data_IF_632310534441
#
_entry.id   IF_632310534441
#
_cell.length_a   1.000
_cell.length_b   1.000
_cell.length_c   1.000
_cell.angle_alpha   90.00
_cell.angle_beta   90.00
_cell.angle_gamma   90.00
#
_symmetry.space_group_name_H-M   'P 1'
#
loop_
_entity.id
_entity.type
_entity.pdbx_description
1 polymer ?
#
# COMPACT_ATOMS: atom_id res chain seq x y z
N UNK A 1 -49.14 10.65 16.22
CA UNK A 1 -47.78 10.22 15.87
C UNK A 1 -46.14 11.21 15.82
N UNK A 2 -45.83 10.59 17.03
CA UNK A 2 -44.55 11.34 17.66
C UNK A 2 -43.67 10.46 16.87
N UNK A 3 -43.07 11.45 16.69
CA UNK A 3 -41.56 11.14 16.00
C UNK A 3 -40.63 11.09 16.96
N UNK A 4 -39.89 9.83 16.67
CA UNK A 4 -38.90 9.72 17.78
C UNK A 4 -37.37 9.99 17.36
N UNK A 5 -37.16 11.19 18.48
CA UNK A 5 -36.01 11.94 18.13
C UNK A 5 -34.86 10.92 18.16
N UNK A 6 -33.76 11.08 16.95
CA UNK A 6 -32.51 10.54 17.26
C UNK A 6 -31.07 10.78 18.11
N UNK A 7 -30.86 9.94 18.74
CA UNK A 7 -30.20 10.36 19.85
C UNK A 7 -29.01 11.64 19.37
N UNK A 8 -28.67 11.93 19.79
CA UNK A 8 -27.25 13.03 19.44
C UNK A 8 -26.30 12.33 19.31
N UNK A 9 -25.51 12.59 17.94
CA UNK A 9 -24.10 11.68 17.78
C UNK A 9 -23.01 12.43 18.85
N UNK A 10 -22.77 11.38 19.55
CA UNK A 10 -21.84 11.44 20.59
C UNK A 10 -20.13 11.68 19.90
N UNK A 11 -19.85 12.04 20.30
CA UNK A 11 -18.02 12.37 20.09
C UNK A 11 -17.57 10.44 19.16
N UNK A 12 -17.17 10.63 18.21
CA UNK A 12 -16.97 9.26 17.32
C UNK A 12 -16.08 8.76 18.13
N UNK A 13 -16.18 7.62 18.56
CA UNK A 13 -15.73 6.49 19.30
C UNK A 13 -15.22 5.57 18.53
N UNK A 14 -13.87 5.90 17.59
CA UNK A 14 -13.25 4.67 17.46
C UNK A 14 -12.25 4.08 17.64
N UNK A 15 -13.76 3.26 18.50
CA UNK A 15 -13.01 2.26 18.70
C UNK A 15 -11.60 1.50 17.68
N UNK A 16 -10.38 1.40 18.28
CA UNK A 16 -9.28 1.28 17.39
C UNK A 16 -9.13 -0.14 17.09
N UNK A 17 -9.89 -0.50 15.75
CA UNK A 17 -10.19 -2.20 15.46
C UNK A 17 -7.97 -2.13 15.22
N UNK A 18 -7.45 -2.90 15.74
CA UNK A 18 -6.57 -2.85 15.95
C UNK A 18 -5.25 -3.84 16.88
N UNK A 19 -4.69 -5.06 15.99
CA UNK A 19 -3.84 -5.99 16.62
C UNK A 19 -2.74 -5.54 17.02
N UNK A 20 -2.56 -4.43 17.71
CA UNK A 20 -1.35 -3.49 18.82
C UNK A 20 -1.45 -3.98 19.64
N UNK A 21 -2.67 -4.23 20.35
CA UNK A 21 -2.67 -4.48 22.03
C UNK A 21 -1.90 -6.06 22.81
N UNK A 22 -1.05 -5.54 23.15
CA UNK A 22 0.06 -6.89 23.41
C UNK A 22 1.22 -6.46 23.22
N UNK A 23 1.58 -5.46 21.79
CA UNK A 23 2.94 -5.35 21.02
C UNK A 23 3.88 -4.66 22.48
N UNK A 24 2.66 -3.54 22.68
CA UNK A 24 3.62 -2.46 23.38
C UNK A 24 3.63 -2.77 25.09
N UNK A 25 4.80 -2.54 25.58
CA UNK A 25 5.06 -2.76 27.07
C UNK A 25 4.26 -1.47 27.80
N UNK A 26 4.12 -2.11 29.21
CA UNK A 26 3.19 -0.96 30.21
C UNK A 26 4.12 -0.01 30.50
N UNK A 27 4.01 1.36 30.21
CA UNK A 27 5.08 2.40 30.48
C UNK A 27 5.14 3.52 28.92
N UNK A 28 4.87 3.16 27.95
CA UNK A 28 4.77 3.56 26.60
C UNK A 28 3.89 4.00 26.09
N UNK A 29 4.03 5.77 25.61
CA UNK A 29 2.77 6.55 24.87
C UNK A 29 1.77 6.14 24.56
N UNK A 30 0.71 6.12 24.49
CA UNK A 30 -0.72 5.01 24.01
C UNK A 30 -1.08 3.75 24.47
N UNK A 31 0.31 3.19 25.40
CA UNK A 31 0.26 1.46 25.97
C UNK A 31 -0.92 1.22 26.79
N UNK A 32 -1.20 1.68 27.75
CA UNK A 32 -2.42 2.10 28.71
C UNK A 32 -3.70 2.19 27.85
N UNK A 33 -3.59 3.02 26.70
CA UNK A 33 -4.78 3.52 25.85
C UNK A 33 -4.97 2.30 24.93
N UNK A 34 -4.07 1.72 24.29
CA UNK A 34 -4.04 0.63 23.41
C UNK A 34 -4.65 -0.77 24.32
N UNK A 35 -4.56 -0.78 25.38
CA UNK A 35 -4.71 -2.17 26.23
C UNK A 35 -6.08 -1.79 27.25
N UNK A 36 -6.51 -0.92 27.08
CA UNK A 36 -8.12 0.06 27.61
C UNK A 36 -9.36 -0.46 26.22
N UNK A 37 -8.77 -0.34 24.99
CA UNK A 37 -9.62 -0.11 23.82
C UNK A 37 -9.18 -1.63 23.16
N UNK A 38 -8.63 -2.46 23.41
CA UNK A 38 -8.66 -3.89 23.52
C UNK A 38 -9.93 -4.74 23.56
N UNK A 39 -10.63 -5.30 22.74
CA UNK A 39 -11.97 -5.49 22.66
C UNK A 39 -11.76 -7.41 23.75
N UNK A 40 -12.44 -7.66 24.93
CA UNK A 40 -12.66 -8.83 25.50
C UNK A 40 -13.13 -10.03 24.17
N UNK A 41 -12.15 -11.14 24.29
CA UNK A 41 -12.45 -12.26 23.59
C UNK A 41 -12.19 -12.37 22.37
N UNK A 42 -11.34 -11.14 21.41
CA UNK A 42 -10.84 -11.22 20.40
C UNK A 42 -9.45 -11.83 21.12
N UNK A 43 -9.15 -13.03 19.70
CA UNK A 43 -7.62 -13.48 19.90
C UNK A 43 -6.56 -12.35 19.80
N UNK A 44 -5.51 -12.45 20.56
CA UNK A 44 -4.24 -11.41 21.23
C UNK A 44 -3.91 -11.70 19.60
N UNK A 45 -3.33 -10.37 19.52
CA UNK A 45 -2.34 -10.09 18.31
C UNK A 45 -1.07 -10.95 18.15
N UNK A 46 -0.96 -11.91 18.96
CA UNK A 46 -0.18 -12.81 19.15
C UNK A 46 -0.59 -14.33 18.53
N UNK A 47 -1.76 -14.71 19.02
CA UNK A 47 -2.39 -15.59 18.19
C UNK A 47 -2.67 -15.65 16.74
N UNK A 48 -3.26 -14.16 16.60
CA UNK A 48 -3.26 -14.08 15.32
C UNK A 48 -2.51 -13.73 14.41
N UNK A 49 -1.26 -13.14 15.24
CA UNK A 49 -0.32 -13.40 13.97
C UNK A 49 0.97 -14.71 13.84
N UNK A 50 0.05 -15.59 14.92
CA UNK A 50 0.56 -17.10 14.62
C UNK A 50 -0.41 -17.53 13.69
N UNK A 51 -1.38 -17.69 13.71
CA UNK A 51 -2.37 -18.10 12.82
C UNK A 51 -1.83 -17.54 11.29
N UNK A 52 -1.85 -16.53 11.44
CA UNK A 52 -1.16 -15.58 9.83
C UNK A 52 0.50 -16.64 9.82
N UNK A 53 1.07 -16.78 10.56
CA UNK A 53 2.31 -17.24 10.34
C UNK A 53 2.22 -18.50 9.61
N UNK A 54 1.40 -19.61 9.69
CA UNK A 54 1.21 -20.92 9.33
C UNK A 54 0.26 -20.83 8.30
N UNK A 55 -0.74 -19.77 7.72
CA UNK A 55 -0.97 -19.75 6.64
C UNK A 55 -0.37 -20.11 5.42
N UNK A 56 -0.34 -20.85 4.29
CA UNK A 56 0.25 -20.97 3.05
C UNK A 56 0.40 -19.55 2.49
N UNK A 57 1.96 -19.35 1.51
CA UNK A 57 1.91 -18.30 0.60
C UNK A 57 1.61 -18.66 -0.75
N UNK A 58 0.91 -17.75 -1.29
CA UNK A 58 1.04 -17.32 -2.94
C UNK A 58 1.43 -16.63 -3.69
N UNK A 59 2.58 -16.27 -3.20
CA UNK A 59 3.52 -15.15 -3.83
C UNK A 59 3.44 -14.73 -5.70
N UNK A 60 3.08 -16.48 -5.84
CA UNK A 60 2.48 -16.18 -7.76
C UNK A 60 1.04 -15.80 -8.31
N UNK A 61 0.22 -16.01 -7.25
CA UNK A 61 -1.16 -15.69 -7.78
C UNK A 61 -1.26 -14.40 -8.13
N UNK A 62 -2.43 -14.29 -9.21
CA UNK A 62 -2.50 -13.01 -9.57
C UNK A 62 -3.31 -11.80 -9.08
N UNK A 63 -3.25 -10.84 -9.43
CA UNK A 63 -3.61 -9.55 -8.67
C UNK A 63 -5.32 -9.79 -8.51
N UNK A 64 -6.15 -10.74 -9.68
CA UNK A 64 -7.35 -10.38 -9.12
C UNK A 64 -8.10 -12.17 -8.49
N UNK A 65 -7.01 -12.87 -8.08
CA UNK A 65 -7.61 -13.80 -7.74
C UNK A 65 -7.73 -14.42 -6.40
N UNK A 66 -8.57 -13.69 -5.67
CA UNK A 66 -9.03 -13.52 -4.40
C UNK A 66 -10.92 -14.18 -4.44
N UNK A 67 -10.64 -15.20 -3.91
CA UNK A 67 -12.19 -15.85 -3.98
C UNK A 67 -13.63 -14.93 -3.56
N UNK A 68 -12.87 -14.32 -2.30
CA UNK A 68 -14.03 -13.07 -2.27
C UNK A 68 -14.37 -12.11 -3.18
N UNK A 69 -13.70 -11.64 -3.94
CA UNK A 69 -13.52 -10.87 -4.83
C UNK A 69 -14.35 -11.33 -5.83
N UNK A 70 -14.54 -12.59 -6.70
CA UNK A 70 -15.46 -13.40 -7.60
C UNK A 70 -17.00 -13.18 -7.07
N UNK A 71 -16.85 -13.47 -5.36
CA UNK A 71 -18.58 -13.57 -4.56
C UNK A 71 -19.07 -12.31 -4.70
N UNK A 72 -17.87 -11.24 -4.35
CA UNK A 72 -18.68 -9.72 -4.27
C UNK A 72 -18.92 -9.11 -5.70
N UNK A 73 -18.25 -9.43 -6.91
CA UNK A 73 -18.47 -9.45 -8.41
C UNK A 73 -19.74 -9.40 -8.80
N UNK A 74 -19.80 -11.27 -8.12
CA UNK A 74 -21.20 -12.17 -8.51
C UNK A 74 -22.53 -11.11 -8.12
N UNK A 75 -22.34 -10.22 -6.76
CA UNK A 75 -23.45 -9.98 -6.07
C UNK A 75 -23.64 -8.38 -6.36
N UNK A 76 -23.06 -7.79 -7.60
CA UNK A 76 -23.18 -6.41 -7.94
C UNK A 76 -24.09 -6.40 -9.03
N UNK A 77 -24.99 -5.41 -9.24
CA UNK A 77 -26.09 -5.34 -10.70
C UNK A 77 -25.13 -5.44 -11.73
N UNK A 78 -25.59 -6.35 -12.89
CA UNK A 78 -24.47 -6.74 -13.90
C UNK A 78 -24.47 -5.09 -14.44
N UNK A 79 -25.26 -4.29 -14.22
CA UNK A 79 -24.80 -2.76 -15.08
C UNK A 79 -23.58 -1.60 -14.63
N UNK A 80 -23.31 -1.96 -13.45
CA UNK A 80 -22.21 -0.78 -13.42
C UNK A 80 -21.26 -2.25 -12.75
N UNK A 81 -21.20 -3.23 -12.08
CA UNK A 81 -19.94 -3.29 -11.06
C UNK A 81 -19.81 -3.34 -9.91
N UNK A 82 -19.35 -3.61 -9.54
CA UNK A 82 -18.78 -3.60 -8.05
C UNK A 82 -18.35 -2.02 -7.65
N UNK A 83 -18.48 -1.02 -6.96
CA UNK A 83 -17.77 0.21 -6.58
C UNK A 83 -16.23 -0.42 -6.17
N UNK A 84 -15.39 0.74 -5.84
CA UNK A 84 -14.09 0.32 -5.29
C UNK A 84 -13.60 1.42 -3.86
N UNK A 85 -12.99 0.86 -3.38
CA UNK A 85 -12.48 1.60 -2.33
C UNK A 85 -10.99 1.88 -2.49
N UNK A 86 -10.04 2.97 -3.01
CA UNK A 86 -8.89 2.88 -3.41
C UNK A 86 -7.95 2.85 -2.31
N UNK A 87 -6.76 2.88 -1.66
CA UNK A 87 -5.71 3.33 -0.81
C UNK A 87 -4.75 2.79 -1.78
N UNK A 88 -3.71 3.38 -1.63
CA UNK A 88 -2.32 2.88 -2.18
C UNK A 88 -0.72 3.47 -1.22
N UNK A 89 0.06 2.23 -0.88
CA UNK A 89 1.35 3.08 -0.72
C UNK A 89 2.46 2.38 -1.05
N UNK A 90 3.66 2.61 -1.32
CA UNK A 90 5.05 2.41 -1.73
C UNK A 90 5.09 1.27 -1.00
N UNK A 91 5.54 -0.15 -1.52
CA UNK A 91 5.72 -1.20 -0.79
C UNK A 91 6.69 -0.78 0.25
N UNK A 92 6.94 -0.29 1.36
CA UNK A 92 8.25 -0.10 2.34
C UNK A 92 8.38 -1.42 2.97
N UNK A 93 9.93 -1.33 3.54
CA UNK A 93 10.58 -2.86 4.11
C UNK A 93 9.09 -3.30 5.05
N UNK A 94 9.45 -4.43 5.18
CA UNK A 94 8.28 -5.09 5.97
C UNK A 94 7.11 -4.78 6.07
N UNK A 95 6.33 -4.11 4.94
CA UNK A 95 5.47 -3.35 4.98
C UNK A 95 5.06 -1.84 5.05
N UNK A 96 6.66 -1.22 5.28
CA UNK A 96 6.88 0.18 5.43
C UNK A 96 5.91 0.66 6.58
N UNK A 97 5.90 1.49 6.55
CA UNK A 97 5.16 2.46 8.20
C UNK A 97 3.85 2.01 8.38
N UNK A 98 3.88 2.35 9.30
CA UNK A 98 2.59 1.24 10.02
C UNK A 98 0.99 1.94 9.76
N UNK A 99 1.24 3.63 9.01
CA UNK A 99 0.61 3.97 8.35
C UNK A 99 0.21 3.25 6.97
N UNK A 100 0.46 2.71 6.51
CA UNK A 100 0.42 1.67 5.43
C UNK A 100 -0.65 0.62 6.07
N UNK A 101 -0.29 -0.37 6.83
CA UNK A 101 -1.72 -0.87 7.63
C UNK A 101 -2.81 0.11 8.01
N UNK A 102 -2.50 1.06 8.75
CA UNK A 102 -4.37 1.83 8.63
C UNK A 102 -4.76 2.25 7.43
N UNK A 103 -4.00 2.70 6.34
CA UNK A 103 -4.37 2.86 5.17
C UNK A 103 -5.35 2.24 4.38
N UNK A 104 -4.73 1.02 4.52
CA UNK A 104 -5.56 -0.54 4.24
C UNK A 104 -7.05 -0.87 5.36
N UNK A 105 -6.36 -0.93 6.26
CA UNK A 105 -7.78 -0.99 7.18
C UNK A 105 -9.05 -0.23 7.42
N UNK A 106 -8.11 0.88 6.88
CA UNK A 106 -9.85 2.26 6.28
C UNK A 106 -10.20 1.88 5.18
N UNK A 107 -9.65 1.03 4.02
CA UNK A 107 -9.99 1.02 2.85
C UNK A 107 -11.53 -0.22 3.15
N UNK A 108 -10.35 -1.16 3.92
CA UNK A 108 -11.47 -2.71 3.88
C UNK A 108 -13.19 -2.15 4.83
N UNK A 109 -12.33 -1.10 5.82
CA UNK A 109 -13.77 -0.49 6.78
C UNK A 109 -14.77 0.55 6.33
N UNK A 110 -14.36 1.10 4.86
CA UNK A 110 -15.09 1.93 3.97
C UNK A 110 -16.29 1.06 3.49
N UNK A 111 -15.05 -0.27 2.59
CA UNK A 111 -15.90 -0.85 2.11
C UNK A 111 -16.89 -1.69 2.53
N UNK A 112 -16.28 -1.77 3.59
CA UNK A 112 -17.58 -3.22 4.57
C UNK A 112 -18.98 -2.11 5.00
N UNK A 113 -18.69 -1.13 5.21
CA UNK A 113 -19.82 -0.19 5.68
C UNK A 113 -20.57 0.35 3.99
N UNK A 114 -19.97 0.84 2.88
CA UNK A 114 -21.04 1.07 1.73
C UNK A 114 -21.43 -0.20 1.15
N UNK A 115 -20.95 -1.43 1.68
CA UNK A 115 -21.65 -2.63 1.44
C UNK A 115 -22.28 -2.96 2.01
N UNK A 116 -22.78 -2.66 3.28
CA UNK A 116 -23.69 -2.76 4.30
C UNK A 116 -24.50 -1.86 4.29
N UNK A 117 -24.94 -0.61 3.77
CA UNK A 117 -25.52 0.29 2.87
C UNK A 117 -26.47 -0.29 1.49
N UNK A 118 -25.81 -1.54 1.25
CA UNK A 118 -26.65 -2.11 0.05
C UNK A 118 -25.60 -1.49 -1.39
N UNK A 119 -24.62 -1.26 -1.20
CA UNK A 119 -23.39 -0.79 -2.46
C UNK A 119 -22.53 -1.81 -2.46
N UNK A 120 -22.58 -2.82 -3.14
CA UNK A 120 -21.02 -4.17 -2.86
C UNK A 120 -19.70 -2.97 -3.47
N UNK A 121 -19.17 -3.10 -2.40
CA UNK A 121 -18.07 -2.22 -2.50
C UNK A 121 -16.98 -2.88 -2.15
N UNK A 122 -15.47 -3.26 -2.69
CA UNK A 122 -14.40 -4.03 -3.18
C UNK A 122 -13.25 -3.34 -2.57
N UNK A 123 -12.53 -3.64 -1.12
CA UNK A 123 -11.53 -2.32 -0.89
C UNK A 123 -9.98 -3.00 -1.73
N UNK A 124 -9.33 -1.93 -2.62
CA UNK A 124 -8.36 -2.12 -3.06
C UNK A 124 -7.11 -1.30 -2.70
N UNK A 125 -5.68 -2.23 -2.73
CA UNK A 125 -4.80 -1.75 -2.48
C UNK A 125 -3.94 -1.41 -3.18
N UNK A 126 -3.25 -0.41 -3.77
CA UNK A 126 -2.52 -0.03 -4.78
C UNK A 126 -1.09 0.12 -4.43
N UNK A 127 -0.16 -0.83 -4.35
CA UNK A 127 1.08 -1.52 -4.18
C UNK A 127 1.70 -0.27 -5.30
N UNK A 128 2.33 0.60 -4.91
CA UNK A 128 3.45 1.48 -4.90
C UNK A 128 4.45 0.55 -5.77
N UNK A 129 4.63 -0.08 -5.85
CA UNK A 129 6.35 -1.09 -6.31
C UNK A 129 6.79 -0.65 -7.79
N UNK A 130 5.70 0.12 -8.60
CA UNK A 130 6.67 0.62 -9.93
C UNK A 130 7.36 1.96 -9.74
N UNK A 131 7.77 2.49 -8.15
CA UNK A 131 8.10 3.44 -7.53
C UNK A 131 9.84 3.57 -7.80
N UNK A 132 10.47 4.22 -8.07
CA UNK A 132 11.99 3.90 -8.18
C UNK A 132 13.03 4.69 -6.72
N UNK A 133 11.92 5.49 -6.27
CA UNK A 133 12.46 5.77 -4.62
C UNK A 133 12.79 4.48 -3.68
N UNK A 134 13.84 4.23 -3.82
CA UNK A 134 14.11 3.13 -3.38
C UNK A 134 14.65 3.54 -1.46
N UNK A 135 14.84 4.68 -1.46
CA UNK A 135 15.51 5.53 -0.19
C UNK A 135 14.65 5.65 0.65
N UNK A 136 13.02 6.07 0.49
CA UNK A 136 12.06 6.18 0.98
C UNK A 136 11.42 4.88 1.35
N UNK A 137 10.92 3.84 0.43
CA UNK A 137 11.01 2.44 0.59
C UNK A 137 11.73 1.64 1.57
N UNK A 138 13.05 1.56 1.50
CA UNK A 138 14.03 0.77 1.80
C UNK A 138 14.90 1.45 3.57
N UNK A 139 14.49 2.43 4.04
CA UNK A 139 14.93 3.33 5.26
C UNK A 139 13.73 3.07 6.47
N UNK A 140 13.58 1.26 6.83
CA UNK A 140 12.55 1.55 7.77
C UNK A 140 13.26 1.65 9.41
N UNK A 141 12.12 2.35 9.86
CA UNK A 141 12.98 2.71 11.30
C UNK A 141 11.20 1.97 11.79
N UNK A 142 12.28 1.18 13.11
CA UNK A 142 11.52 0.42 13.73
C UNK A 142 11.67 0.51 15.41
N UNK A 143 10.89 0.23 16.50
CA UNK A 143 11.27 0.32 17.84
C UNK A 143 11.93 -1.32 18.28
N UNK A 144 13.08 -1.14 18.90
CA UNK A 144 13.66 -2.60 19.37
C UNK A 144 12.82 -2.74 20.67
N UNK A 145 13.16 -4.09 21.34
CA UNK A 145 12.84 -4.62 22.82
C UNK A 145 12.94 -3.36 23.75
N UNK A 146 13.89 -2.88 23.83
CA UNK A 146 14.29 -1.63 24.65
C UNK A 146 13.38 -0.40 24.53
N UNK A 147 12.56 -0.32 23.37
CA UNK A 147 12.26 0.83 22.82
C UNK A 147 12.74 2.33 22.31
N UNK A 148 14.14 1.43 21.64
CA UNK A 148 14.83 2.19 21.24
C UNK A 148 14.54 2.51 19.37
N UNK A 149 14.12 3.91 18.78
CA UNK A 149 13.89 3.85 17.84
C UNK A 149 15.13 3.58 16.96
N UNK A 150 15.58 2.25 16.22
CA UNK A 150 16.75 1.71 15.62
C UNK A 150 16.00 2.04 13.90
N UNK A 151 16.97 2.90 12.80
CA UNK A 151 16.97 2.92 11.40
C UNK A 151 17.68 1.68 10.57
N UNK A 152 17.10 0.51 10.09
CA UNK A 152 17.79 -0.50 9.51
C UNK A 152 18.02 0.00 8.17
N UNK A 153 18.31 1.09 7.74
CA UNK A 153 18.86 1.42 6.42
C UNK A 153 19.79 0.22 5.49
N UNK A 154 18.84 -0.17 4.41
CA UNK A 154 19.99 -1.08 3.21
C UNK A 154 21.00 0.30 2.75
N UNK A 155 21.85 0.45 3.42
CA UNK A 155 22.55 1.75 3.14
C UNK A 155 23.76 1.10 1.44
N UNK A 156 24.15 -0.40 1.99
CA UNK A 156 25.10 -0.92 1.09
C UNK A 156 23.88 -1.37 -0.48
N UNK A 157 22.64 -1.51 -0.16
CA UNK A 157 21.87 -1.43 -1.86
C UNK A 157 21.71 0.23 -2.35
N UNK A 158 21.40 0.92 -1.39
CA UNK A 158 21.36 2.89 -2.05
C UNK A 158 22.29 3.02 -2.67
N UNK A 159 23.85 2.65 -2.57
CA UNK A 159 24.99 2.99 -2.77
C UNK A 159 25.29 2.55 -4.05
N UNK A 160 24.69 1.52 -4.43
CA UNK A 160 25.35 0.73 -5.86
C UNK A 160 24.75 1.59 -7.19
N UNK A 161 25.54 1.55 -8.27
CA UNK A 161 25.14 2.30 -9.38
C UNK A 161 23.50 1.94 -9.75
N UNK A 162 23.82 0.32 -9.92
CA UNK A 162 22.41 -0.44 -10.52
C UNK A 162 21.05 -0.20 -9.19
N UNK A 163 21.20 -0.08 -8.61
CA UNK A 163 20.21 0.89 -7.48
C UNK A 163 19.39 2.27 -7.83
N UNK A 164 20.25 3.22 -8.75
CA UNK A 164 19.96 4.26 -9.38
C UNK A 164 18.67 3.96 -10.17
N UNK A 165 17.74 4.73 -9.62
CA UNK A 165 16.23 4.21 -10.50
C UNK A 165 15.94 2.78 -10.71
N UNK A 166 16.20 2.11 -9.62
CA UNK A 166 15.90 0.48 -9.98
C UNK A 166 14.23 0.47 -9.65
N UNK A 167 13.61 -0.35 -10.36
CA UNK A 167 12.26 -0.33 -10.17
C UNK A 167 11.76 -1.30 -8.52
N UNK A 168 11.32 -0.76 -7.80
CA UNK A 168 11.33 -1.11 -6.46
C UNK A 168 10.52 -2.91 -6.52
N UNK A 169 9.60 -2.95 -7.17
CA UNK A 169 9.42 -4.30 -7.65
C UNK A 169 10.08 -5.54 -7.93
N UNK A 170 11.19 -5.02 -8.88
CA UNK A 170 11.47 -5.71 -9.13
C UNK A 170 13.65 -6.24 -8.91
N UNK A 171 13.58 -5.62 -7.34
CA UNK A 171 14.94 -5.97 -6.87
C UNK A 171 14.49 -6.81 -6.13
N UNK A 172 15.60 -7.49 -6.11
CA UNK A 172 16.27 -9.20 -5.18
C UNK A 172 16.26 -9.06 -3.68
N UNK A 173 16.52 -10.30 -3.54
CA UNK A 173 16.52 -10.95 -2.27
C UNK A 173 17.93 -9.65 -1.35
N UNK A 174 18.72 -9.07 -2.04
CA UNK A 174 19.81 -8.24 -1.00
C UNK A 174 19.12 -6.95 -0.57
N UNK A 175 17.67 -7.06 -0.90
CA UNK A 175 16.72 -5.51 0.04
C UNK A 175 16.14 -6.37 1.20
N UNK A 176 16.27 -7.25 1.26
CA UNK A 176 15.77 -8.28 2.98
C UNK A 176 16.55 -9.14 3.29
N UNK A 177 18.04 -9.24 2.59
CA UNK A 177 19.28 -9.71 3.42
C UNK A 177 20.03 -8.87 4.51
N UNK A 178 19.49 -7.65 4.88
CA UNK A 178 20.12 -6.58 5.00
C UNK A 178 20.21 -7.13 7.27
N UNK A 179 20.08 -8.06 7.36
CA UNK A 179 19.98 -8.15 8.88
C UNK A 179 19.49 -7.36 9.90
N UNK A 180 18.19 -6.91 9.45
CA UNK A 180 17.21 -6.50 10.34
C UNK A 180 16.42 -7.44 11.16
N UNK A 181 16.54 -8.84 10.77
CA UNK A 181 16.12 -10.28 11.46
C UNK A 181 16.30 -10.06 12.80
N UNK A 182 17.74 -10.06 13.41
CA UNK A 182 18.11 -9.41 14.51
C UNK A 182 18.29 -8.35 15.31
N UNK A 183 17.11 -8.01 14.76
CA UNK A 183 16.71 -6.49 15.49
C UNK A 183 15.37 -6.70 15.76
N UNK A 184 14.86 -7.87 15.56
CA UNK A 184 13.18 -7.96 15.61
C UNK A 184 12.88 -9.30 16.71
N UNK A 185 11.98 -8.74 17.62
CA UNK A 185 11.91 -9.84 18.59
C UNK A 185 11.50 -11.47 17.98
N UNK A 186 12.51 -12.33 18.43
CA UNK A 186 11.28 -13.71 18.01
C UNK A 186 10.18 -13.95 18.79
N UNK A 187 9.71 -14.61 17.50
CA UNK A 187 8.10 -14.82 17.64
C UNK A 187 7.41 -14.79 16.70
N UNK A 188 5.98 -14.53 16.81
CA UNK A 188 5.29 -14.87 15.58
C UNK A 188 4.79 -13.67 14.22
N UNK A 189 5.23 -12.67 14.99
CA UNK A 189 5.58 -11.67 14.10
C UNK A 189 7.02 -11.60 13.26
N UNK A 190 8.04 -12.18 14.17
CA UNK A 190 9.16 -12.56 12.53
C UNK A 190 9.01 -13.22 12.05
N UNK A 191 8.55 -14.56 12.28
CA UNK A 191 8.08 -15.61 11.64
C UNK A 191 7.10 -15.11 10.51
N UNK A 192 6.23 -14.10 10.67
CA UNK A 192 5.22 -13.52 9.32
C UNK A 192 5.84 -12.80 8.17
N UNK A 193 7.46 -12.05 9.10
CA UNK A 193 7.68 -11.36 7.80
C UNK A 193 8.71 -12.51 7.14
N UNK A 194 9.22 -13.67 7.79
CA UNK A 194 10.31 -14.54 7.44
C UNK A 194 9.36 -15.36 5.53
N UNK A 195 8.21 -16.03 6.19
CA UNK A 195 7.27 -16.65 5.22
C UNK A 195 7.30 -16.05 4.21
N UNK A 196 7.11 -14.81 3.37
CA UNK A 196 7.15 -14.05 2.01
C UNK A 196 8.53 -14.24 1.46
N UNK A 197 9.19 -13.80 2.14
CA UNK A 197 11.05 -13.70 2.06
C UNK A 197 11.63 -14.56 1.86
N UNK A 198 11.55 -16.08 2.42
CA UNK A 198 12.22 -17.15 2.11
C UNK A 198 11.45 -17.51 0.61
N UNK A 199 10.14 -17.39 0.83
CA UNK A 199 9.79 -17.89 -1.48
C UNK A 199 10.62 -17.44 -2.63
N UNK A 200 11.83 -16.31 -2.35
CA UNK A 200 12.81 -15.74 -2.47
C UNK A 200 11.96 -15.12 -3.73
N UNK A 201 12.71 -14.29 -5.18
CA UNK A 201 11.76 -13.44 -6.04
C UNK A 201 12.18 -12.14 -6.26
N UNK A 202 11.59 -11.58 -6.47
CA UNK A 202 11.17 -10.06 -6.48
C UNK A 202 10.06 -9.56 -5.14
N UNK A 203 10.71 -8.25 -4.99
CA UNK A 203 10.35 -7.28 -3.72
C UNK A 203 8.59 -7.26 -4.00
N UNK A 204 8.05 -6.97 -4.92
CA UNK A 204 7.03 -6.48 -5.41
C UNK A 204 6.17 -7.45 -5.07
N UNK A 205 5.90 -8.89 -5.49
CA UNK A 205 5.49 -10.23 -5.65
C UNK A 205 5.08 -10.28 -3.91
N UNK A 206 6.70 -10.08 -3.25
CA UNK A 206 6.86 -10.23 -1.78
C UNK A 206 6.29 -9.86 -0.85
N UNK A 207 6.16 -8.63 -1.18
CA UNK A 207 5.47 -7.85 -0.14
C UNK A 207 4.03 -8.00 -0.46
N UNK A 208 2.93 -7.91 -1.48
CA UNK A 208 2.03 -8.07 -2.40
C UNK A 208 1.39 -9.57 -1.09
N UNK A 209 2.44 -10.66 -1.16
CA UNK A 209 1.87 -11.67 -0.57
C UNK A 209 1.81 -11.17 0.72
N UNK A 210 2.84 -10.65 1.68
CA UNK A 210 2.97 -10.49 2.99
C UNK A 210 1.55 -9.78 3.31
N UNK A 211 1.14 -8.51 2.59
CA UNK A 211 0.25 -7.61 2.56
C UNK A 211 -1.51 -8.56 2.37
N UNK A 212 -1.35 -9.60 1.66
CA UNK A 212 -2.40 -10.52 1.18
C UNK A 212 -2.55 -10.87 2.70
N UNK A 213 -1.62 -12.16 3.40
CA UNK A 213 -1.70 -13.02 4.26
C UNK A 213 -2.34 -11.64 5.53
N UNK A 214 -1.74 -10.76 5.84
CA UNK A 214 -1.77 -9.49 6.71
C UNK A 214 -3.36 -9.23 6.66
N UNK A 215 -4.04 -9.18 5.70
CA UNK A 215 -5.14 -9.26 6.04
C UNK A 215 -5.94 -10.23 4.80
N UNK A 216 -5.59 -11.55 5.34
CA UNK A 216 -6.26 -12.55 5.15
C UNK A 216 -7.47 -12.90 5.96
N UNK A 217 -9.14 -13.11 5.13
CA UNK A 217 -9.74 -13.09 5.84
C UNK A 217 -10.64 -11.70 5.44
N UNK A 218 -10.07 -10.80 4.74
CA UNK A 218 -11.15 -9.78 4.39
C UNK A 218 -11.16 -9.57 2.69
N UNK A 219 -12.12 -9.01 1.81
CA UNK A 219 -11.77 -9.38 0.79
C UNK A 219 -11.10 -8.05 0.04
N UNK A 220 -10.07 -7.66 0.43
CA UNK A 220 -8.89 -6.96 -0.18
C UNK A 220 -7.78 -7.48 -1.26
N UNK A 221 -8.38 -6.92 -2.40
CA UNK A 221 -7.62 -6.90 -3.45
C UNK A 221 -6.36 -5.93 -3.61
N UNK A 222 -5.10 -6.88 -3.68
CA UNK A 222 -3.39 -5.71 -4.15
C UNK A 222 -3.42 -5.97 -4.80
N UNK A 223 -3.28 -4.47 -5.97
CA UNK A 223 -3.07 -4.48 -7.12
C UNK A 223 -1.53 -3.77 -6.99
N UNK A 224 -0.67 -4.40 -7.82
CA UNK A 224 0.81 -3.92 -8.44
C UNK A 224 0.70 -3.25 -9.55
N UNK A 225 1.36 -1.78 -8.75
CA UNK A 225 1.33 -1.08 -9.84
C UNK A 225 2.99 -0.63 -10.90
N UNK A 226 3.46 -2.28 -10.68
CA UNK A 226 4.32 -2.51 -11.88
C UNK A 226 3.79 -3.53 -12.62
N UNK A 227 2.46 -4.06 -12.56
CA UNK A 227 2.05 -5.09 -13.59
C UNK A 227 1.82 -4.67 -15.24
N UNK A 228 2.20 -5.83 -15.95
CA UNK A 228 2.24 -5.30 -17.29
C UNK A 228 0.69 -5.07 -17.44
N UNK A 229 0.26 -6.31 -17.26
CA UNK A 229 -1.01 -6.24 -17.85
C UNK A 229 -2.33 -5.12 -17.19
N UNK A 230 -2.11 -4.45 -16.11
CA UNK A 230 -2.90 -3.19 -15.65
C UNK A 230 -2.45 -2.34 -16.71
N UNK A 231 -0.98 -2.08 -16.92
CA UNK A 231 -0.90 -1.04 -18.00
C UNK A 231 -1.03 -1.35 -19.19
N UNK A 232 -1.14 -2.56 -19.66
CA UNK A 232 -1.46 -2.77 -21.15
C UNK A 232 -3.55 -2.18 -21.22
N UNK A 233 -4.14 -2.46 -20.24
CA UNK A 233 -5.16 -2.51 -20.08
C UNK A 233 -6.02 -1.06 -20.17
N UNK A 234 -4.84 -0.25 -19.38
CA UNK A 234 -4.66 1.45 -18.96
C UNK A 234 -4.51 2.13 -20.22
N UNK A 235 -4.01 1.47 -21.57
CA UNK A 235 -3.46 1.92 -22.53
C UNK A 235 -4.21 2.88 -23.16
N UNK A 236 -5.57 2.87 -23.61
CA UNK A 236 -6.32 4.05 -24.26
C UNK A 236 -6.73 4.85 -23.10
N UNK A 237 -6.27 4.88 -21.35
CA UNK A 237 -5.80 5.99 -20.80
C UNK A 237 -5.17 6.90 -21.25
N UNK A 238 -3.42 6.19 -20.82
CA UNK A 238 -2.19 6.55 -21.36
C UNK A 238 -2.26 7.35 -22.45
N UNK A 239 -3.00 7.36 -23.50
CA UNK A 239 -3.03 7.62 -25.07
C UNK A 239 -3.58 9.14 -24.97
N UNK A 240 -4.81 9.40 -24.08
CA UNK A 240 -6.01 10.60 -23.84
C UNK A 240 -4.91 11.57 -22.47
N UNK A 241 -4.35 10.78 -21.74
CA UNK A 241 -3.44 11.72 -20.86
C UNK A 241 -2.50 12.14 -21.24
N UNK A 242 -1.55 11.30 -22.28
CA UNK A 242 -0.70 12.30 -22.98
C UNK A 242 -1.08 12.99 -24.43
N UNK A 243 -1.86 13.08 -24.67
CA UNK A 243 -3.00 14.08 -25.97
C UNK A 243 -3.45 15.28 -24.71
N UNK A 244 -3.48 15.16 -23.46
CA UNK A 244 -3.57 16.20 -22.83
C UNK A 244 -2.40 16.72 -21.93
N UNK A 245 -1.35 16.51 -21.91
CA UNK A 245 -0.37 16.31 -20.81
C UNK A 245 -0.02 17.77 -20.28
N UNK A 246 -0.08 18.92 -21.42
CA UNK A 246 -0.22 20.28 -21.56
C UNK A 246 -1.09 20.91 -21.03
N UNK A 247 -2.30 20.72 -20.85
CA UNK A 247 -3.15 20.98 -20.48
C UNK A 247 -3.49 20.84 -18.39
N UNK A 248 -3.35 19.08 -18.48
CA UNK A 248 -2.99 18.68 -16.97
C UNK A 248 -1.90 19.31 -16.63
N UNK A 249 -0.70 19.32 -16.91
CA UNK A 249 -0.11 19.89 -16.34
C UNK A 249 0.01 21.31 -15.59
N UNK A 250 -0.68 22.28 -16.44
CA UNK A 250 -1.44 23.56 -16.44
C UNK A 250 -1.76 23.66 -15.43
N UNK A 251 -3.14 23.08 -15.17
CA UNK A 251 -4.04 22.78 -14.23
C UNK A 251 -3.97 22.73 -13.05
N UNK A 252 -2.38 21.34 -12.86
CA UNK A 252 -2.16 21.16 -11.79
C UNK A 252 -0.96 22.40 -11.16
N UNK A 253 0.10 23.24 -12.40
CA UNK A 253 0.78 24.57 -11.72
C UNK A 253 -0.81 25.82 -10.86
N UNK A 254 -1.54 25.36 -11.85
CA UNK A 254 -2.59 26.83 -11.28
C UNK A 254 -2.71 26.01 -9.76
N UNK A 255 -3.21 25.31 -9.90
CA UNK A 255 -3.94 24.75 -8.72
C UNK A 255 -3.08 24.82 -7.28
N UNK A 256 -1.26 24.33 -7.90
CA UNK A 256 -0.24 24.48 -7.00
C UNK A 256 -0.13 26.32 -6.47
N UNK A 257 -0.10 27.24 -7.37
CA UNK A 257 -0.28 28.25 -6.94
C UNK A 257 -0.83 28.90 -6.21
N UNK A 258 -2.20 28.43 -6.70
CA UNK A 258 -3.61 28.33 -5.58
C UNK A 258 -3.53 28.08 -4.21
N UNK A 259 -2.50 26.55 -3.78
CA UNK A 259 -2.13 26.58 -2.54
C UNK A 259 -0.84 27.18 -1.95
N UNK A 260 -0.12 27.95 -3.16
CA UNK A 260 0.92 28.40 -2.16
C UNK A 260 0.55 30.05 -1.82
N UNK A 261 -0.37 30.69 -2.57
CA UNK A 261 -1.49 31.78 -2.25
C UNK A 261 -1.79 31.52 -0.77
N UNK A 262 -2.44 30.48 -0.54
CA UNK A 262 -3.44 30.17 0.60
C UNK A 262 -2.51 29.85 1.72
N UNK A 263 -0.77 29.77 1.67
CA UNK A 263 0.02 29.46 2.82
C UNK A 263 0.42 27.99 2.73
N UNK A 264 0.17 27.23 1.43
CA UNK A 264 0.23 25.84 1.70
C UNK A 264 1.33 25.68 0.66
N UNK A 265 1.98 24.48 0.81
CA UNK A 265 2.92 24.15 -0.12
C UNK A 265 2.57 23.43 -1.30
N UNK A 266 3.24 23.55 -3.02
CA UNK A 266 2.61 23.04 -3.80
C UNK A 266 3.52 21.63 -3.75
N UNK A 267 1.67 20.81 -4.38
CA UNK A 267 2.05 19.18 -3.97
C UNK A 267 2.89 18.63 -5.06
N UNK A 268 2.89 19.09 -6.53
CA UNK A 268 3.66 18.31 -7.29
C UNK A 268 4.69 19.39 -8.21
N UNK A 269 5.63 19.18 -8.01
CA UNK A 269 6.98 20.28 -8.79
C UNK A 269 7.22 20.02 -10.19
N UNK A 270 7.92 20.89 -11.05
CA UNK A 270 7.97 21.19 -12.47
C UNK A 270 8.53 19.84 -13.32
N UNK A 271 9.33 19.15 -12.31
CA UNK A 271 9.91 17.97 -12.91
C UNK A 271 8.97 16.94 -13.28
N UNK A 272 8.10 16.51 -12.29
CA UNK A 272 6.69 15.88 -12.15
C UNK A 272 6.15 16.10 -13.12
N UNK A 273 5.76 17.25 -13.69
CA UNK A 273 4.90 17.93 -14.30
C UNK A 273 5.02 17.69 -16.02
N UNK A 274 6.31 18.15 -15.70
CA UNK A 274 7.10 18.00 -17.45
C UNK A 274 7.83 16.02 -17.91
N UNK A 275 6.97 15.05 -16.36
CA UNK A 275 7.73 13.91 -16.76
C UNK A 275 6.01 13.16 -16.55
N UNK A 276 4.98 13.06 -16.86
CA UNK A 276 3.97 12.47 -16.49
C UNK A 276 3.97 11.27 -16.95
N UNK A 277 4.61 10.17 -17.41
CA UNK A 277 5.02 8.60 -17.60
C UNK A 277 6.37 8.72 -17.99
N UNK A 278 6.80 6.84 -17.74
CA UNK A 278 7.99 6.83 -17.49
C UNK A 278 8.33 5.08 -18.31
N UNK A 279 9.20 4.63 -19.31
CA UNK A 279 9.41 3.45 -19.18
C UNK A 279 10.01 2.81 -18.45
N UNK A 280 9.61 1.45 -18.49
CA UNK A 280 10.10 0.51 -17.66
C UNK A 280 11.25 -0.78 -18.13
N UNK A 281 12.36 -0.42 -19.20
CA UNK A 281 13.08 -1.30 -19.68
C UNK A 281 13.81 -2.56 -18.92
N UNK A 282 13.66 -3.51 -19.03
CA UNK A 282 14.67 -4.30 -17.66
C UNK A 282 14.35 -4.37 -16.33
N UNK A 283 15.09 -3.74 -15.53
CA UNK A 283 14.91 -3.13 -14.09
C UNK A 283 14.99 -1.85 -13.59
N UNK A 284 14.59 -0.76 -14.78
CA UNK A 284 15.40 0.71 -14.85
C UNK A 284 13.91 1.59 -15.25
N UNK A 285 13.73 2.31 -14.15
CA UNK A 285 12.45 3.74 -14.87
C UNK A 285 13.35 4.93 -15.59
N UNK A 286 12.59 5.01 -16.60
CA UNK A 286 13.01 6.32 -17.42
C UNK A 286 11.84 7.03 -18.03
N UNK A 287 11.87 8.23 -17.65
CA UNK A 287 10.86 9.21 -18.09
C UNK A 287 10.70 9.15 -19.91
N UNK A 288 9.73 8.88 -20.20
CA UNK A 288 9.29 8.89 -21.41
C UNK A 288 9.37 10.24 -22.49
N UNK A 289 10.41 10.22 -23.20
CA UNK A 289 10.48 11.57 -23.89
C UNK A 289 9.41 11.93 -24.64
N UNK A 290 9.87 13.68 -24.98
CA UNK A 290 8.66 13.90 -25.74
C UNK A 290 8.59 13.90 -27.01
N UNK A 291 7.43 13.16 -27.93
CA UNK A 291 7.61 12.42 -28.79
C UNK A 291 7.53 10.80 -29.06
N UNK A 292 8.25 10.25 -28.18
CA UNK A 292 7.98 8.84 -27.91
C UNK A 292 6.97 8.19 -27.86
N UNK A 293 7.19 6.85 -28.30
CA UNK A 293 5.87 5.97 -28.24
C UNK A 293 6.85 4.66 -27.12
N UNK A 294 5.45 3.62 -26.74
CA UNK A 294 5.93 2.42 -26.30
C UNK A 294 4.87 2.33 -25.79
N UNK A 295 5.14 0.87 -26.17
CA UNK A 295 3.80 -0.26 -25.20
C UNK A 295 3.46 0.04 -24.10
N UNK A 296 1.88 0.24 -23.77
CA UNK A 296 1.10 -0.21 -22.87
C UNK A 296 1.62 -0.41 -21.33
N UNK A 297 2.08 -1.68 -21.46
CA UNK A 297 2.51 -2.67 -20.81
C UNK A 297 3.97 -2.21 -20.41
N UNK A 298 4.48 -1.60 -21.08
CA UNK A 298 5.93 -0.93 -20.51
C UNK A 298 5.82 0.48 -19.71
N UNK A 299 4.57 1.36 -19.97
CA UNK A 299 4.46 2.20 -19.46
C UNK A 299 4.16 2.23 -17.91
N UNK A 300 4.81 3.36 -17.06
CA UNK A 300 4.32 3.43 -15.67
C UNK A 300 4.38 5.24 -15.32
N UNK A 301 2.99 5.44 -14.53
CA UNK A 301 2.81 6.43 -13.95
C UNK A 301 3.04 7.72 -13.03
N UNK A 302 3.81 8.58 -13.80
CA UNK A 302 4.46 9.67 -12.44
C UNK A 302 3.13 10.04 -11.54
N UNK A 303 3.62 10.99 -10.61
CA UNK A 303 2.76 11.48 -9.80
C UNK A 303 1.59 11.85 -10.52
N UNK A 304 1.54 12.30 -11.26
CA UNK A 304 1.07 13.23 -11.72
C UNK A 304 -0.26 12.38 -12.36
N UNK A 305 -0.20 10.87 -12.71
CA UNK A 305 -1.04 10.58 -13.84
C UNK A 305 -1.47 9.12 -12.89
N UNK A 306 -1.00 9.16 -11.71
CA UNK A 306 -1.51 8.11 -10.47
C UNK A 306 -2.56 8.04 -10.19
#
# INVERSE_FOLDING_TARGET
MTRDPRPPAGPLRVQACGPLAGIVPPGHLFGAWLQREAVPGLPTAAAELARLADAPTDVTAPVWAIPHVAAQAEGASAAAGPAVVVTGQQPGFLGGPLLTLHKIATAVALAARESAAGRATVPVFWSGDADDDLAEALAPVGWDNRGELRGATSRGLLRRPESARAILARCGPEVWSAGWEAALPDGPGQQLARTPLQHGGAWGPVQAALIRRLFAGFPLVVVRGDDPALHEAAGPLYAELLRRRAELASLARERGAALAAAGFHAQIGGRSLARPLFRAPGSRREALAAGDTAPAADLRPGVLLR
#
